data_IF_520930305626
#
_entry.id   IF_520930305626
#
_cell.length_a   1.000
_cell.length_b   1.000
_cell.length_c   1.000
_cell.angle_alpha   90.00
_cell.angle_beta   90.00
_cell.angle_gamma   90.00
#
_symmetry.space_group_name_H-M   'P 1'
#
loop_
_entity.id
_entity.type
_entity.pdbx_description
1 polymer ?
#
# COMPACT_ATOMS: atom_id res chain seq x y z
N UNK A 1 13.29 46.59 8.01
CA UNK A 1 12.14 45.95 7.87
C UNK A 1 12.91 44.81 8.80
N UNK A 2 11.27 43.89 9.17
CA UNK A 2 11.97 42.09 8.96
C UNK A 2 12.22 41.74 7.95
N UNK A 3 12.95 40.85 8.41
CA UNK A 3 13.59 39.93 7.18
C UNK A 3 13.34 38.29 7.04
N UNK A 4 13.83 37.74 5.76
CA UNK A 4 13.65 36.20 5.51
C UNK A 4 12.42 36.24 5.41
N UNK A 5 11.28 36.73 4.92
CA UNK A 5 10.03 36.42 5.02
C UNK A 5 9.64 35.59 3.94
N UNK A 6 9.04 34.97 4.44
CA UNK A 6 8.63 33.26 4.41
C UNK A 6 7.11 32.93 4.27
N UNK A 7 6.30 32.52 3.35
CA UNK A 7 4.65 32.17 3.57
C UNK A 7 4.46 30.48 3.27
N UNK A 8 3.21 30.35 3.47
CA UNK A 8 2.56 28.74 3.06
C UNK A 8 0.94 29.16 2.86
N UNK A 9 0.24 29.29 2.00
CA UNK A 9 -0.77 29.17 1.62
C UNK A 9 -1.35 27.61 2.59
N UNK A 10 -2.80 27.78 2.64
CA UNK A 10 -3.77 26.78 2.37
C UNK A 10 -4.88 27.60 1.60
N UNK A 11 -6.38 26.86 1.89
CA UNK A 11 -7.13 27.35 1.11
C UNK A 11 -7.94 28.05 2.08
N UNK A 12 -7.75 28.35 3.46
CA UNK A 12 -8.76 29.48 3.81
C UNK A 12 -7.62 30.24 4.77
N UNK A 13 -6.29 29.72 4.75
CA UNK A 13 -5.10 30.43 5.57
C UNK A 13 -4.11 30.82 5.09
N UNK A 14 -3.23 31.65 5.71
CA UNK A 14 -1.61 31.89 4.89
C UNK A 14 -1.19 31.96 6.43
N UNK A 15 -0.15 31.39 6.42
CA UNK A 15 1.23 31.21 8.01
C UNK A 15 1.87 32.29 7.30
N UNK A 16 2.96 32.94 8.28
CA UNK A 16 3.95 33.62 7.27
C UNK A 16 4.97 33.51 8.72
N UNK A 17 6.47 33.58 8.36
CA UNK A 17 7.39 33.22 9.21
C UNK A 17 8.68 34.63 8.22
N UNK A 18 9.23 35.24 9.48
CA UNK A 18 10.17 36.35 9.34
C UNK A 18 11.43 36.20 10.30
N UNK A 19 12.62 36.77 10.29
CA UNK A 19 12.95 37.42 11.17
C UNK A 19 13.44 38.61 11.59
N UNK A 20 13.57 38.92 12.73
CA UNK A 20 13.72 40.46 13.26
C UNK A 20 14.93 41.28 12.51
N UNK A 21 14.09 42.83 12.66
CA UNK A 21 15.17 43.25 11.86
C UNK A 21 16.57 43.22 12.46
N UNK A 22 17.71 43.41 11.07
CA UNK A 22 18.70 43.21 11.92
C UNK A 22 19.18 44.36 12.70
N UNK A 23 18.09 45.53 12.70
CA UNK A 23 18.51 46.76 13.64
C UNK A 23 17.92 46.35 14.75
N UNK A 24 17.12 45.23 15.49
CA UNK A 24 16.89 45.20 16.50
C UNK A 24 17.47 44.96 17.04
N UNK A 25 18.44 44.59 17.65
CA UNK A 25 19.75 45.29 18.86
C UNK A 25 19.87 46.91 19.18
N UNK A 26 19.51 47.58 18.10
CA UNK A 26 19.57 49.33 18.16
C UNK A 26 18.73 49.33 18.41
N UNK A 27 17.86 49.22 17.64
CA UNK A 27 16.09 50.36 17.56
C UNK A 27 15.25 48.88 18.60
N UNK A 28 14.76 49.53 19.56
CA UNK A 28 13.55 48.58 20.25
C UNK A 28 12.33 48.10 19.24
N UNK A 29 12.37 46.82 19.20
CA UNK A 29 10.96 46.43 18.40
C UNK A 29 9.71 45.83 19.44
N UNK A 30 8.50 46.52 19.38
CA UNK A 30 7.64 46.17 20.49
C UNK A 30 6.93 44.63 19.98
N UNK A 31 6.84 44.73 18.95
CA UNK A 31 6.11 43.68 18.05
C UNK A 31 6.06 43.76 16.42
N UNK A 32 5.22 43.25 15.38
CA UNK A 32 4.47 43.29 14.28
C UNK A 32 3.35 43.68 14.05
N UNK A 33 3.23 44.32 12.74
CA UNK A 33 2.10 44.63 12.26
C UNK A 33 1.98 43.82 10.89
N UNK A 34 0.68 43.12 10.24
CA UNK A 34 0.29 42.38 9.26
C UNK A 34 -0.61 42.84 8.77
N UNK A 35 -0.92 43.80 7.60
CA UNK A 35 -1.45 43.83 7.02
C UNK A 35 -2.10 43.30 5.86
N UNK A 36 -3.26 43.01 5.53
CA UNK A 36 -3.64 42.07 4.02
C UNK A 36 -5.42 42.35 3.93
N UNK A 37 -5.41 42.13 2.67
CA UNK A 37 -6.55 42.01 1.94
C UNK A 37 -6.32 41.76 0.13
N UNK A 38 -7.98 41.65 -0.42
CA UNK A 38 -7.61 41.63 -2.10
C UNK A 38 -7.68 43.01 -2.69
N UNK A 39 -6.54 43.11 -3.32
CA UNK A 39 -6.38 43.80 -4.17
C UNK A 39 -5.05 44.65 -3.21
N UNK A 40 -5.94 45.42 -2.61
CA UNK A 40 -5.35 46.23 -1.45
C UNK A 40 -5.35 45.71 0.29
N UNK A 41 -4.12 45.80 0.93
CA UNK A 41 -3.74 45.81 2.44
C UNK A 41 -4.62 45.94 3.03
N UNK A 42 -6.18 46.07 3.29
CA UNK A 42 -7.44 46.68 3.57
C UNK A 42 -7.74 46.14 5.52
N UNK A 43 -6.97 45.40 5.73
CA UNK A 43 -7.02 44.93 7.37
C UNK A 43 -5.66 44.23 7.81
N UNK A 44 -6.22 45.09 9.11
CA UNK A 44 -4.49 45.01 10.26
C UNK A 44 -4.83 43.74 11.21
N UNK A 45 -3.39 43.13 11.66
CA UNK A 45 -3.54 42.52 12.82
C UNK A 45 -1.88 42.89 13.54
N UNK A 46 -1.77 43.40 14.64
CA UNK A 46 -1.27 44.24 15.65
C UNK A 46 -0.67 42.80 16.42
N UNK A 47 0.68 41.99 16.11
CA UNK A 47 1.13 41.33 17.08
C UNK A 47 2.00 42.06 18.25
N UNK A 48 1.82 41.16 19.73
CA UNK A 48 3.02 42.11 20.36
C UNK A 48 3.88 40.85 20.65
N UNK A 49 5.19 41.18 21.02
CA UNK A 49 6.57 40.02 20.90
C UNK A 49 6.90 40.52 20.68
N UNK A 50 8.18 41.32 20.71
CA UNK A 50 9.52 41.16 20.05
C UNK A 50 10.20 40.10 19.11
N UNK A 51 10.51 39.14 19.77
CA UNK A 51 10.37 37.65 19.83
C UNK A 51 10.03 36.79 18.81
N UNK A 52 8.53 37.34 18.57
CA UNK A 52 7.34 36.74 17.72
C UNK A 52 7.82 36.67 16.06
N UNK A 53 8.36 35.47 15.72
CA UNK A 53 8.85 34.76 14.54
C UNK A 53 7.91 34.55 13.33
N UNK A 54 6.52 34.16 13.60
CA UNK A 54 5.49 33.64 12.53
C UNK A 54 3.80 33.81 13.25
N UNK A 55 3.11 33.51 12.61
CA UNK A 55 1.77 34.26 12.20
C UNK A 55 0.92 33.56 11.32
N UNK A 56 -0.46 33.11 11.46
CA UNK A 56 -1.35 32.21 10.37
C UNK A 56 -2.48 33.47 10.58
N UNK A 57 -2.86 33.69 9.53
CA UNK A 57 -4.13 34.45 8.94
C UNK A 57 -4.93 33.54 8.58
N UNK A 58 -5.70 33.40 9.10
CA UNK A 58 -7.33 32.28 9.16
C UNK A 58 -8.54 33.16 8.47
N UNK A 59 -9.24 32.15 7.89
CA UNK A 59 -10.40 32.45 7.17
C UNK A 59 -9.95 33.52 6.35
N UNK A 60 -9.64 33.24 5.29
CA UNK A 60 -9.58 33.86 3.95
C UNK A 60 -10.40 33.18 3.23
N UNK A 61 -10.51 33.60 1.67
CA UNK A 61 -11.46 33.20 0.84
C UNK A 61 -10.74 31.99 -0.12
N UNK A 62 -11.26 30.97 -0.32
CA UNK A 62 -10.03 29.75 -0.96
C UNK A 62 -9.90 30.56 -2.54
N UNK A 63 -9.16 30.49 -3.29
CA UNK A 63 -8.62 30.61 -4.92
C UNK A 63 -8.75 31.75 -4.71
N UNK A 64 -8.16 33.14 -3.83
CA UNK A 64 -8.32 34.26 -4.04
C UNK A 64 -6.81 34.75 -3.56
N UNK A 65 -6.55 35.71 -4.15
CA UNK A 65 -4.70 36.71 -4.23
C UNK A 65 -5.15 37.58 -3.23
N UNK A 66 -4.65 37.75 -1.97
CA UNK A 66 -3.91 38.18 -1.42
C UNK A 66 -2.83 39.20 -1.35
N UNK A 67 -3.10 40.16 -0.98
CA UNK A 67 -1.81 41.20 -0.64
C UNK A 67 -1.64 41.68 0.75
N UNK A 68 -0.16 41.23 0.94
CA UNK A 68 -0.05 41.62 2.43
C UNK A 68 1.07 42.51 2.69
N UNK A 69 1.23 43.38 3.47
CA UNK A 69 2.19 44.06 4.46
C UNK A 69 2.96 43.48 5.42
N UNK A 70 4.07 43.36 5.55
CA UNK A 70 4.39 42.74 7.50
C UNK A 70 5.39 44.48 7.58
N UNK A 71 5.37 44.94 8.71
CA UNK A 71 6.18 45.48 9.25
C UNK A 71 6.63 45.68 11.14
N UNK A 72 7.72 45.79 11.46
CA UNK A 72 7.59 45.68 12.76
C UNK A 72 7.77 47.08 13.71
N UNK A 73 6.87 47.51 14.55
CA UNK A 73 6.63 48.47 15.60
C UNK A 73 7.28 48.67 16.62
N UNK A 74 7.41 49.72 17.32
CA UNK A 74 7.66 50.75 18.75
C UNK A 74 7.03 51.33 19.57
N UNK A 75 7.60 51.71 19.90
CA UNK A 75 6.67 52.76 21.13
C UNK A 75 6.70 54.53 20.41
N UNK A 76 7.25 54.62 19.55
CA UNK A 76 7.21 55.97 18.48
C UNK A 76 5.99 55.65 17.45
N UNK A 77 4.92 57.20 18.02
CA UNK A 77 3.65 57.13 17.26
C UNK A 77 4.02 57.28 15.96
N UNK A 78 3.22 56.34 15.38
CA UNK A 78 3.24 56.77 13.64
C UNK A 78 4.32 55.77 12.88
N UNK A 79 4.88 55.93 13.28
CA UNK A 79 6.54 54.95 12.30
C UNK A 79 6.53 53.63 12.43
N UNK A 80 5.78 52.62 11.98
CA UNK A 80 6.14 51.54 11.36
C UNK A 80 7.33 51.47 10.99
N UNK A 81 8.28 50.32 10.34
CA UNK A 81 9.49 49.91 9.83
C UNK A 81 8.63 49.78 8.49
N UNK A 82 10.17 49.93 7.50
CA UNK A 82 9.49 49.85 6.20
C UNK A 82 8.84 48.64 5.94
N UNK A 83 8.00 48.59 4.79
CA UNK A 83 6.95 47.54 4.71
C UNK A 83 7.37 46.30 3.99
N UNK A 84 7.41 44.59 4.38
CA UNK A 84 7.38 43.63 3.63
C UNK A 84 6.51 43.43 2.73
N UNK A 85 6.64 44.01 1.43
CA UNK A 85 5.23 43.71 0.48
C UNK A 85 5.35 42.53 -0.06
N UNK A 86 4.40 41.48 -0.14
CA UNK A 86 4.35 39.97 -1.22
C UNK A 86 2.62 39.86 -1.16
N UNK A 87 2.80 38.62 -2.09
CA UNK A 87 1.23 38.37 -2.84
C UNK A 87 1.21 36.76 -2.15
N UNK A 88 -0.23 36.55 -2.13
CA UNK A 88 0.04 34.73 -1.35
C UNK A 88 -1.90 34.55 -2.02
N UNK A 89 -1.79 33.42 -3.10
CA UNK A 89 -3.12 33.04 -3.30
C UNK A 89 -3.60 31.96 -2.54
N UNK A 90 -4.78 31.94 -1.93
CA UNK A 90 -5.29 30.64 -0.90
C UNK A 90 -5.51 29.60 -2.11
N UNK A 91 -5.12 28.23 -1.30
CA UNK A 91 -5.48 27.29 -2.40
C UNK A 91 -6.73 26.82 -3.00
N UNK A 92 -7.18 26.36 -3.83
CA UNK A 92 -9.01 26.18 -3.96
C UNK A 92 -9.49 25.69 -3.07
N UNK A 93 -10.60 25.92 -3.03
CA UNK A 93 -11.48 25.18 -1.39
C UNK A 93 -11.75 24.38 -1.57
N UNK A 94 -11.49 23.59 -0.41
CA UNK A 94 -11.95 22.07 -0.53
C UNK A 94 -13.44 21.99 0.05
N UNK A 95 -14.33 20.96 -1.08
CA UNK A 95 -15.45 20.90 -0.30
C UNK A 95 -15.44 21.39 1.04
N UNK A 96 -16.62 21.72 1.89
CA UNK A 96 -17.22 21.22 3.13
C UNK A 96 -17.32 19.70 3.21
N UNK A 97 -17.60 18.91 1.86
CA UNK A 97 -17.36 17.17 2.45
C UNK A 97 -16.27 17.06 2.22
N UNK A 98 -15.22 17.64 1.41
CA UNK A 98 -13.71 17.15 1.55
C UNK A 98 -13.28 17.84 3.19
N UNK A 99 -13.44 18.30 3.59
CA UNK A 99 -12.59 19.05 5.21
C UNK A 99 -13.28 17.89 6.14
N UNK A 100 -14.29 16.99 5.82
CA UNK A 100 -14.54 15.71 7.00
C UNK A 100 -14.44 14.64 6.47
N UNK A 101 -13.59 14.19 4.51
CA UNK A 101 -12.99 13.13 4.86
C UNK A 101 -11.43 13.39 5.33
N UNK A 102 -11.52 12.01 6.14
CA UNK A 102 -10.27 11.83 6.71
C UNK A 102 -9.74 10.40 6.28
N UNK A 103 -9.07 10.56 5.44
CA UNK A 103 -8.13 9.35 4.41
C UNK A 103 -7.38 8.69 6.55
N UNK A 104 -7.43 7.35 5.87
CA UNK A 104 -6.96 6.49 6.73
C UNK A 104 -5.73 5.82 6.70
N UNK A 105 -4.54 6.31 7.70
CA UNK A 105 -3.41 5.43 7.28
C UNK A 105 -2.98 4.11 6.70
N UNK A 106 -1.96 4.06 6.04
CA UNK A 106 -1.85 2.60 5.65
C UNK A 106 -1.58 1.76 6.72
N UNK A 107 -1.96 0.64 6.80
CA UNK A 107 -2.05 -0.03 7.92
C UNK A 107 -1.40 -1.56 7.62
N UNK A 108 -0.95 -2.63 8.75
CA UNK A 108 -0.10 -3.48 8.65
C UNK A 108 0.54 -3.61 8.19
N UNK A 109 1.82 -2.46 7.93
CA UNK A 109 2.94 -2.43 7.63
C UNK A 109 3.87 -3.69 7.70
N UNK A 110 4.50 -4.20 6.98
CA UNK A 110 5.56 -5.45 7.36
C UNK A 110 6.84 -5.02 6.86
N UNK A 111 7.87 -5.31 7.64
CA UNK A 111 9.28 -5.01 7.12
C UNK A 111 9.80 -6.36 7.00
N UNK A 112 10.62 -6.70 6.30
CA UNK A 112 11.56 -7.87 6.03
C UNK A 112 12.40 -7.73 5.44
N UNK A 113 14.38 -7.39 6.40
CA UNK A 113 15.17 -7.26 5.80
C UNK A 113 16.26 -8.58 5.10
N UNK A 114 16.17 -7.99 3.92
CA UNK A 114 16.43 -9.16 2.79
C UNK A 114 17.93 -9.49 2.62
N UNK A 115 18.59 -8.59 2.82
CA UNK A 115 19.86 -8.25 2.89
C UNK A 115 20.90 -7.35 4.34
N UNK A 116 21.78 -7.16 4.56
CA UNK A 116 22.96 -6.21 4.63
C UNK A 116 22.09 -4.65 4.29
N UNK A 117 21.85 -4.51 3.49
CA UNK A 117 21.62 -3.05 2.61
C UNK A 117 20.26 -2.69 2.34
N UNK A 118 19.55 -3.87 2.29
CA UNK A 118 17.68 -3.71 1.65
C UNK A 118 16.89 -4.13 2.53
N UNK A 119 15.88 -3.76 2.46
CA UNK A 119 14.65 -4.01 3.35
C UNK A 119 13.29 -4.08 2.09
N UNK A 120 12.46 -5.20 2.29
CA UNK A 120 11.30 -5.14 1.59
C UNK A 120 9.89 -4.83 2.66
N UNK A 121 8.96 -3.85 2.18
CA UNK A 121 7.94 -3.47 2.60
C UNK A 121 7.20 -3.80 1.92
N UNK A 122 5.63 -3.89 2.71
CA UNK A 122 4.34 -3.95 2.45
C UNK A 122 3.74 -3.69 3.39
N UNK A 123 2.12 -3.27 2.96
CA UNK A 123 0.90 -2.59 3.45
C UNK A 123 -0.25 -2.97 3.42
N UNK A 124 -1.30 -2.35 3.47
CA UNK A 124 -2.62 -2.51 3.50
C UNK A 124 -3.56 -1.09 3.16
N UNK A 125 -4.07 -0.56 2.39
CA UNK A 125 -4.72 0.86 2.69
C UNK A 125 -5.88 0.46 2.55
N UNK A 126 -6.83 0.65 3.69
CA UNK A 126 -7.82 0.79 4.74
C UNK A 126 -8.69 2.01 3.55
N UNK A 127 -8.30 2.79 2.46
CA UNK A 127 -8.87 3.61 2.18
C UNK A 127 -9.92 2.95 0.89
N UNK A 128 -9.05 1.89 0.20
CA UNK A 128 -10.14 0.78 -0.49
C UNK A 128 -10.62 -0.14 -0.16
N UNK A 129 -11.08 -0.30 0.95
CA UNK A 129 -12.21 -1.26 1.50
C UNK A 129 -13.43 -1.08 0.90
N UNK A 130 -14.28 -1.78 0.44
CA UNK A 130 -15.82 -1.30 -0.13
C UNK A 130 -16.53 -0.42 0.70
N UNK A 131 -16.43 -1.16 1.54
CA UNK A 131 -17.22 -0.14 2.69
C UNK A 131 -16.90 1.59 2.71
N UNK A 132 -15.81 1.73 2.82
CA UNK A 132 -15.14 3.42 3.01
C UNK A 132 -14.90 3.91 1.86
N UNK A 133 -14.64 2.47 0.42
CA UNK A 133 -14.92 3.66 -0.74
C UNK A 133 -15.99 3.78 -1.36
N UNK A 134 -17.14 3.03 -0.78
CA UNK A 134 -18.38 3.49 -1.31
C UNK A 134 -18.93 5.03 -0.92
N UNK A 135 -18.82 5.27 0.41
CA UNK A 135 -19.09 6.16 0.96
C UNK A 135 -17.80 7.74 0.81
N UNK A 136 -17.44 7.24 0.16
CA UNK A 136 -16.47 8.52 -0.38
C UNK A 136 -17.30 9.39 -1.96
N UNK A 137 -17.09 10.63 -1.65
CA UNK A 137 -17.47 11.21 -2.99
C UNK A 137 -16.99 10.71 -4.76
N UNK A 138 -17.41 11.13 -5.69
CA UNK A 138 -16.56 10.68 -6.78
C UNK A 138 -15.40 11.02 -7.17
N UNK A 139 -15.32 12.90 -6.63
CA UNK A 139 -13.98 13.43 -6.93
C UNK A 139 -13.29 12.59 -6.27
N UNK A 140 -13.29 11.80 -4.87
CA UNK A 140 -12.59 11.29 -4.05
C UNK A 140 -11.70 9.83 -4.47
N UNK A 141 -13.12 9.18 -4.77
CA UNK A 141 -13.07 7.99 -5.98
C UNK A 141 -11.90 8.15 -6.50
N UNK A 142 -12.12 8.88 -7.55
CA UNK A 142 -11.24 8.69 -8.86
C UNK A 142 -9.62 9.46 -8.40
N UNK A 143 -9.86 10.30 -7.53
CA UNK A 143 -8.59 10.64 -6.67
C UNK A 143 -7.71 9.74 -6.25
N UNK A 144 -8.39 8.23 -5.33
CA UNK A 144 -7.74 7.40 -5.04
C UNK A 144 -7.31 6.36 -5.65
N UNK A 145 -7.83 6.08 -6.93
CA UNK A 145 -7.49 5.27 -7.92
C UNK A 145 -5.98 6.06 -8.70
N UNK A 146 -5.64 7.35 -8.32
CA UNK A 146 -4.22 7.64 -8.91
C UNK A 146 -3.67 8.09 -7.26
N UNK A 147 -3.90 7.76 -6.08
CA UNK A 147 -3.02 7.75 -5.10
C UNK A 147 -1.40 6.98 -5.01
N UNK A 148 -0.63 8.28 -4.17
CA UNK A 148 0.52 7.23 -4.14
C UNK A 148 0.57 7.09 -2.35
N UNK A 149 2.12 6.51 -2.24
CA UNK A 149 2.49 6.54 -0.68
C UNK A 149 3.37 7.23 -0.46
N UNK A 150 3.49 7.85 0.48
CA UNK A 150 4.98 8.23 0.71
C UNK A 150 5.85 7.19 2.00
N UNK A 151 6.62 6.97 1.94
CA UNK A 151 7.66 6.27 2.91
C UNK A 151 8.37 7.14 3.11
N UNK A 152 9.11 7.16 4.39
CA UNK A 152 9.45 8.00 5.51
C UNK A 152 10.53 7.23 6.03
N UNK A 153 11.78 6.72 5.71
CA UNK A 153 12.21 5.63 6.75
C UNK A 153 13.96 6.59 7.09
N UNK A 154 14.47 6.12 8.16
CA UNK A 154 15.95 6.83 8.20
C UNK A 154 16.42 5.73 9.88
N UNK A 155 17.32 5.99 10.08
CA UNK A 155 18.35 5.17 11.23
C UNK A 155 17.20 5.44 12.37
N UNK A 156 16.72 4.67 13.33
CA UNK A 156 16.20 4.85 14.27
C UNK A 156 16.40 5.48 15.62
N UNK A 157 15.63 6.54 15.74
CA UNK A 157 16.14 8.00 16.65
C UNK A 157 17.03 9.10 15.79
N UNK A 158 17.25 8.67 14.45
CA UNK A 158 17.68 9.57 13.75
C UNK A 158 17.08 10.77 13.32
N UNK A 159 17.44 12.17 13.12
CA UNK A 159 16.80 13.13 12.86
C UNK A 159 16.89 13.39 11.23
N UNK A 160 17.57 12.55 10.37
CA UNK A 160 17.86 12.50 9.35
C UNK A 160 17.13 11.19 8.52
N UNK A 161 15.98 11.77 8.05
CA UNK A 161 15.06 10.44 7.46
C UNK A 161 14.81 10.99 6.12
N UNK A 162 15.06 10.13 5.35
CA UNK A 162 14.91 10.02 3.59
C UNK A 162 13.15 9.62 3.38
N UNK A 163 12.87 9.95 2.66
CA UNK A 163 11.54 9.99 2.08
C UNK A 163 11.65 9.61 -0.12
N UNK A 164 11.13 8.35 -0.09
CA UNK A 164 10.60 7.93 -1.14
C UNK A 164 9.02 7.27 -1.68
N UNK A 165 8.60 7.60 -2.84
CA UNK A 165 7.80 7.73 -3.24
C UNK A 165 7.21 6.45 -3.87
N UNK A 166 5.72 5.82 -3.30
CA UNK A 166 5.53 4.58 -3.93
C UNK A 166 3.84 4.46 -4.83
N UNK A 167 3.61 3.94 -6.13
CA UNK A 167 2.11 3.78 -6.71
C UNK A 167 1.66 2.59 -6.21
N UNK A 168 2.46 1.63 -5.89
CA UNK A 168 1.87 0.26 -5.41
C UNK A 168 2.08 -0.17 -3.98
N UNK A 169 1.23 -0.99 -2.98
CA UNK A 169 1.28 -1.19 -1.66
C UNK A 169 2.36 -1.46 -1.36
N UNK A 170 3.41 -1.42 -2.10
CA UNK A 170 4.80 -2.32 -1.36
C UNK A 170 6.01 -1.31 -1.98
N UNK A 171 7.29 -1.32 -1.48
CA UNK A 171 8.18 -0.71 -1.90
C UNK A 171 9.64 -1.70 -1.18
N UNK A 172 10.88 -2.01 -1.85
CA UNK A 172 11.88 -2.22 -1.89
C UNK A 172 12.77 -0.87 -1.03
N UNK A 173 13.22 -0.79 -0.12
CA UNK A 173 14.44 0.30 0.61
C UNK A 173 15.73 -0.40 0.08
N UNK A 174 17.10 0.70 -0.64
CA UNK A 174 18.10 -0.47 -1.20
C UNK A 174 18.84 0.98 0.04
N UNK A 175 20.57 0.29 -0.36
CA UNK A 175 21.93 1.31 -0.12
C UNK A 175 21.57 1.59 1.32
N UNK A 176 20.97 0.57 2.31
CA UNK A 176 21.27 0.60 3.96
C UNK A 176 22.61 0.55 4.53
N UNK A 177 22.82 0.56 5.37
CA UNK A 177 23.95 0.70 6.54
C UNK A 177 23.52 -0.53 7.16
N UNK A 178 24.31 -1.83 7.46
CA UNK A 178 23.99 -3.31 7.55
C UNK A 178 24.00 -3.15 9.46
N UNK A 179 23.53 -3.97 9.92
CA UNK A 179 23.22 -4.04 11.13
C UNK A 179 22.91 -2.63 12.32
N UNK A 180 21.78 -2.35 11.27
CA UNK A 180 21.12 -0.77 11.35
C UNK A 180 19.58 -0.77 12.06
N UNK A 181 19.02 -0.82 12.61
CA UNK A 181 18.14 -0.29 12.98
C UNK A 181 17.19 0.81 12.01
N UNK A 182 16.36 0.70 11.35
CA UNK A 182 15.62 1.92 10.56
C UNK A 182 14.17 1.65 11.11
N UNK A 183 13.62 3.01 11.09
CA UNK A 183 12.48 3.44 11.88
C UNK A 183 11.69 3.81 9.99
N UNK A 184 10.59 3.01 9.76
CA UNK A 184 9.93 2.84 8.98
C UNK A 184 8.28 4.04 9.17
N UNK A 185 7.73 4.71 7.94
CA UNK A 185 6.32 5.27 8.10
C UNK A 185 6.12 4.92 6.63
N UNK A 186 4.41 4.92 6.48
CA UNK A 186 3.96 5.32 5.22
C UNK A 186 2.91 6.17 5.41
N UNK A 187 2.22 7.02 4.54
CA UNK A 187 1.30 7.71 4.57
C UNK A 187 0.75 7.52 2.99
N UNK A 188 -0.35 7.46 3.08
CA UNK A 188 -1.15 7.97 1.34
C UNK A 188 -1.77 9.64 1.20
N UNK A 189 -0.85 10.12 -0.04
CA UNK A 189 -1.19 10.64 -0.47
C UNK A 189 -1.99 11.15 -1.85
N UNK A 190 -3.22 11.97 -2.06
CA UNK A 190 -4.05 11.92 -3.56
C UNK A 190 -3.68 13.11 -4.13
N UNK A 191 -4.17 13.03 -5.50
CA UNK A 191 -3.40 14.19 -6.80
C UNK A 191 -3.83 15.61 -6.29
N UNK A 192 -5.05 15.83 -5.44
CA UNK A 192 -5.98 16.45 -5.34
C UNK A 192 -5.25 17.33 -3.53
N UNK A 193 -4.33 16.88 -3.42
CA UNK A 193 -3.28 17.04 -1.77
C UNK A 193 -3.53 16.57 -0.69
N UNK A 194 -4.49 16.04 -0.41
CA UNK A 194 -4.96 15.51 0.47
C UNK A 194 -4.32 14.20 1.02
N UNK A 195 -3.68 13.95 1.78
CA UNK A 195 -3.14 13.11 2.86
C UNK A 195 -3.02 12.61 4.21
N UNK A 196 -3.07 11.42 4.49
CA UNK A 196 -3.71 10.72 5.51
C UNK A 196 -2.26 10.74 6.55
N UNK A 197 -2.82 10.68 7.85
CA UNK A 197 -1.49 10.79 8.98
C UNK A 197 -0.45 9.80 8.38
N UNK A 198 0.49 9.78 9.28
CA UNK A 198 1.49 8.63 9.42
C UNK A 198 0.84 7.47 9.75
N UNK A 199 1.33 6.32 9.26
CA UNK A 199 0.83 4.98 10.11
C UNK A 199 1.69 4.92 11.11
N UNK A 200 0.99 3.85 11.79
CA UNK A 200 2.09 3.71 12.91
C UNK A 200 4.09 2.87 12.40
N UNK A 201 4.89 3.65 13.04
CA UNK A 201 6.05 2.89 12.99
C UNK A 201 6.45 1.48 12.70
N UNK A 202 6.79 1.18 12.03
CA UNK A 202 7.82 -0.24 11.66
C UNK A 202 9.15 0.17 11.88
N UNK A 203 9.50 -0.94 13.00
CA UNK A 203 11.33 -0.69 13.22
C UNK A 203 11.51 -2.49 12.64
N UNK A 204 12.85 -2.40 12.11
CA UNK A 204 13.27 -3.39 11.77
C UNK A 204 14.93 -3.24 11.66
N UNK A 205 15.78 -4.11 11.95
CA UNK A 205 17.20 -4.09 11.80
C UNK A 205 17.60 -4.97 10.27
N UNK A 206 18.13 -3.84 9.91
CA UNK A 206 19.15 -4.72 8.55
C UNK A 206 20.00 -6.03 9.09
N UNK A 207 20.57 -6.67 8.09
CA UNK A 207 21.40 -7.79 8.35
C UNK A 207 22.61 -7.44 8.61
N UNK A 208 23.44 -7.91 9.24
CA UNK A 208 25.22 -8.02 9.43
C UNK A 208 26.03 -8.40 8.09
N UNK A 209 26.67 -7.71 7.41
CA UNK A 209 28.06 -7.69 6.62
C UNK A 209 28.31 -9.09 6.09
N UNK A 210 28.58 -9.66 8.08
CA UNK A 210 29.23 -10.78 7.54
C UNK A 210 28.11 -11.66 7.75
N UNK A 211 26.81 -11.29 7.93
CA UNK A 211 25.87 -12.41 7.89
C UNK A 211 26.03 -13.21 6.71
N UNK A 212 26.80 -14.40 6.80
CA UNK A 212 25.91 -15.53 5.99
C UNK A 212 24.51 -15.47 6.29
N UNK A 213 23.21 -15.47 5.27
CA UNK A 213 22.26 -14.75 5.06
C UNK A 213 21.80 -15.49 6.35
N UNK A 214 21.79 -15.02 7.48
CA UNK A 214 20.37 -15.44 8.28
C UNK A 214 19.67 -16.03 7.68
N UNK A 215 19.33 -17.15 7.44
CA UNK A 215 17.90 -17.65 7.59
C UNK A 215 17.30 -18.08 9.24
N UNK A 216 17.11 -16.39 8.94
CA UNK A 216 15.85 -16.48 10.48
C UNK A 216 14.25 -16.64 9.27
N UNK A 217 14.21 -18.17 9.51
CA UNK A 217 13.21 -19.10 8.58
C UNK A 217 12.22 -18.40 9.71
N UNK A 218 11.71 -17.07 8.54
CA UNK A 218 10.40 -16.97 8.44
C UNK A 218 9.97 -17.33 7.40
N UNK A 219 8.81 -18.39 7.81
CA UNK A 219 8.17 -19.59 6.98
C UNK A 219 7.74 -18.89 5.67
N UNK A 220 8.23 -18.42 4.68
CA UNK A 220 7.41 -17.81 3.67
C UNK A 220 5.98 -18.32 3.58
N UNK A 221 4.80 -17.33 3.29
CA UNK A 221 3.56 -17.88 3.35
C UNK A 221 2.99 -16.46 2.37
N UNK A 222 2.95 -17.01 0.77
CA UNK A 222 2.21 -16.53 -0.02
C UNK A 222 0.61 -17.08 0.14
N UNK A 223 -0.01 -16.69 0.09
CA UNK A 223 -1.89 -17.22 0.38
C UNK A 223 -2.30 -16.19 -0.82
N UNK A 224 -3.28 -16.96 -1.69
CA UNK A 224 -4.54 -16.03 -2.56
C UNK A 224 -5.42 -16.74 -1.89
N UNK A 225 -6.58 -15.87 -1.13
CA UNK A 225 -7.95 -16.14 -1.09
C UNK A 225 -8.92 -15.82 -1.45
N UNK A 226 -8.32 -14.87 -2.41
CA UNK A 226 -9.49 -13.88 -3.43
C UNK A 226 -10.30 -13.04 -3.28
N UNK A 227 -10.34 -12.80 -2.00
CA UNK A 227 -10.97 -12.53 -0.86
C UNK A 227 -11.12 -10.38 -1.44
N UNK A 228 -9.99 -9.78 -2.06
CA UNK A 228 -9.53 -8.60 -2.31
C UNK A 228 -9.64 -8.79 -4.40
N UNK A 229 -10.59 -7.62 -4.31
CA UNK A 229 -10.49 -7.43 -6.04
C UNK A 229 -9.44 -7.03 -6.73
N UNK A 230 -8.34 -6.41 -5.68
CA UNK A 230 -6.97 -5.61 -6.17
C UNK A 230 -5.70 -6.49 -6.36
N UNK A 231 -5.66 -8.00 -6.06
CA UNK A 231 -4.26 -8.29 -6.60
C UNK A 231 -4.13 -9.40 -8.01
N UNK A 232 -4.04 -8.58 -9.07
CA UNK A 232 -3.44 -9.14 -10.12
C UNK A 232 -2.23 -10.34 -10.24
N UNK A 233 -2.27 -11.19 -9.26
CA UNK A 233 -1.27 -11.94 -9.18
C UNK A 233 -1.08 -13.19 -9.55
N UNK A 234 -2.58 -13.40 -10.11
CA UNK A 234 -3.01 -14.79 -10.80
C UNK A 234 -4.07 -14.11 -11.94
N UNK A 235 -3.96 -14.21 -13.31
CA UNK A 235 -4.70 -14.02 -14.31
C UNK A 235 -5.18 -15.01 -15.45
N UNK A 236 -6.26 -15.37 -15.67
CA UNK A 236 -6.67 -15.82 -16.42
C UNK A 236 -6.14 -15.69 -17.93
N UNK A 237 -5.53 -16.93 -18.61
CA UNK A 237 -4.27 -17.08 -19.91
C UNK A 237 -5.52 -16.88 -21.17
N UNK A 238 -5.47 -15.66 -22.02
CA UNK A 238 -5.97 -15.24 -22.51
C UNK A 238 -6.25 -16.06 -23.83
N UNK A 239 -5.45 -16.87 -24.48
CA UNK A 239 -5.26 -17.93 -25.28
C UNK A 239 -6.02 -19.18 -24.79
N UNK A 240 -6.29 -19.00 -23.41
CA UNK A 240 -7.05 -20.44 -23.32
C UNK A 240 -8.54 -20.67 -23.47
N UNK A 241 -9.20 -21.42 -24.57
CA UNK A 241 -10.80 -21.22 -24.46
C UNK A 241 -11.41 -21.49 -23.77
N UNK A 242 -11.60 -21.19 -21.97
CA UNK A 242 -11.99 -21.46 -20.72
C UNK A 242 -10.84 -20.15 -20.10
N UNK A 243 -12.15 -19.43 -20.20
CA UNK A 243 -11.55 -18.08 -19.07
C UNK A 243 -11.86 -18.34 -17.51
N UNK A 244 -11.05 -18.13 -17.01
CA UNK A 244 -11.28 -18.39 -15.50
C UNK A 244 -11.88 -16.60 -14.55
N UNK A 245 -12.64 -16.63 -14.01
CA UNK A 245 -13.60 -15.92 -13.31
C UNK A 245 -13.60 -15.92 -11.71
N UNK A 246 -13.51 -14.52 -11.13
CA UNK A 246 -14.03 -13.92 -10.06
C UNK A 246 -15.62 -14.65 -10.04
N UNK A 247 -15.61 -15.63 -8.57
CA UNK A 247 -17.22 -16.09 -8.44
C UNK A 247 -17.44 -15.91 -6.82
N UNK A 248 -18.65 -15.27 -6.29
CA UNK A 248 -18.90 -15.35 -5.53
C UNK A 248 -19.72 -16.57 -4.65
N UNK A 249 -18.99 -17.10 -4.08
CA UNK A 249 -19.08 -19.28 -3.78
C UNK A 249 -20.57 -19.15 -2.96
N UNK A 250 -21.00 -17.92 -2.19
CA UNK A 250 -22.17 -17.61 -1.33
C UNK A 250 -23.66 -17.72 -2.33
N UNK A 251 -23.53 -17.40 -3.82
CA UNK A 251 -24.17 -17.56 -4.29
C UNK A 251 -24.38 -18.32 -5.37
N UNK A 252 -23.29 -19.27 -5.31
CA UNK A 252 -23.05 -20.47 -6.53
C UNK A 252 -23.34 -21.99 -5.46
N UNK A 253 -22.67 -21.84 -4.18
CA UNK A 253 -22.39 -22.94 -3.43
C UNK A 253 -23.75 -22.96 -2.32
N UNK A 254 -24.37 -23.30 -2.35
CA UNK A 254 -26.10 -22.98 -1.27
C UNK A 254 -25.26 -23.86 0.40
N UNK A 255 -23.98 -24.08 0.75
CA UNK A 255 -23.47 -24.64 1.72
C UNK A 255 -22.98 -23.86 2.82
N UNK A 256 -23.11 -22.36 3.40
CA UNK A 256 -22.81 -21.16 3.82
C UNK A 256 -21.54 -20.88 3.77
N UNK A 257 -20.84 -21.25 2.97
CA UNK A 257 -19.90 -20.74 2.09
C UNK A 257 -19.63 -19.05 2.04
N UNK A 258 -19.24 -18.29 2.51
CA UNK A 258 -19.57 -16.93 2.32
C UNK A 258 -17.89 -16.58 2.13
N UNK A 259 -17.70 -15.91 0.69
CA UNK A 259 -16.34 -15.81 0.25
C UNK A 259 -15.95 -15.82 -1.11
N UNK A 260 -15.23 -15.08 -1.68
CA UNK A 260 -14.63 -14.90 -2.97
C UNK A 260 -14.18 -15.96 -4.05
N UNK A 261 -13.63 -17.07 -4.85
CA UNK A 261 -13.20 -17.92 -5.44
C UNK A 261 -12.89 -17.40 -7.00
N UNK A 262 -12.38 -18.27 -7.30
CA UNK A 262 -11.92 -18.28 -8.86
C UNK A 262 -12.94 -19.27 -9.78
N UNK A 263 -13.95 -19.25 -10.36
CA UNK A 263 -14.31 -20.45 -11.04
C UNK A 263 -14.31 -20.49 -12.02
N UNK A 264 -14.24 -21.84 -13.11
CA UNK A 264 -14.19 -22.16 -14.45
C UNK A 264 -15.30 -23.06 -14.83
N UNK A 265 -16.29 -22.54 -15.47
CA UNK A 265 -17.40 -23.10 -16.29
C UNK A 265 -17.28 -23.39 -17.50
N UNK A 266 -18.03 -24.25 -18.22
CA UNK A 266 -18.12 -24.75 -19.52
C UNK A 266 -19.55 -25.80 -19.48
N UNK A 267 -20.30 -25.03 -20.56
CA UNK A 267 -21.84 -25.91 -21.22
C UNK A 267 -21.60 -26.21 -22.61
N UNK A 268 -20.16 -26.68 -22.92
CA UNK A 268 -20.27 -26.92 -24.71
C UNK A 268 -19.50 -28.42 -24.26
N UNK A 269 -20.03 -29.46 -25.64
CA UNK A 269 -19.32 -30.87 -25.38
C UNK A 269 -17.74 -30.89 -25.57
N UNK A 270 -17.39 -30.25 -26.19
CA UNK A 270 -15.92 -29.97 -26.87
C UNK A 270 -14.73 -29.83 -26.04
N UNK A 271 -13.71 -31.13 -26.27
CA UNK A 271 -12.72 -30.68 -24.99
C UNK A 271 -12.34 -29.28 -24.78
N UNK A 272 -12.08 -29.12 -23.88
CA UNK A 272 -11.34 -27.65 -23.86
C UNK A 272 -10.75 -27.48 -22.67
N UNK A 273 -9.65 -26.30 -22.53
CA UNK A 273 -8.84 -26.00 -21.21
C UNK A 273 -8.75 -24.65 -20.53
N UNK A 274 -8.87 -24.52 -19.28
CA UNK A 274 -8.93 -23.12 -18.81
C UNK A 274 -7.48 -22.95 -18.35
N UNK A 275 -6.23 -22.09 -18.23
CA UNK A 275 -5.22 -21.65 -17.35
C UNK A 275 -5.22 -20.37 -16.61
N UNK A 276 -4.83 -20.78 -15.73
CA UNK A 276 -4.53 -19.49 -14.91
C UNK A 276 -2.97 -19.65 -13.95
N UNK A 277 -2.39 -18.43 -14.37
CA UNK A 277 -1.25 -18.20 -14.44
C UNK A 277 -0.81 -16.91 -13.29
N UNK A 278 0.19 -17.49 -12.32
CA UNK A 278 0.84 -15.81 -11.86
C UNK A 278 2.00 -15.22 -12.52
N UNK A 279 2.61 -13.99 -11.48
CA UNK A 279 3.24 -13.35 -12.24
C UNK A 279 4.30 -14.21 -11.80
N UNK A 280 5.36 -13.13 -11.98
CA UNK A 280 6.79 -14.27 -11.98
C UNK A 280 7.17 -13.52 -10.59
N UNK A 281 7.63 -14.90 -9.88
CA UNK A 281 8.35 -14.66 -8.52
C UNK A 281 9.57 -15.31 -8.47
N UNK A 282 10.14 -14.74 -7.31
CA UNK A 282 11.66 -15.94 -7.04
C UNK A 282 11.41 -16.38 -5.52
N UNK A 283 12.25 -16.84 -5.03
CA UNK A 283 12.03 -18.05 -3.78
C UNK A 283 13.20 -17.76 -3.28
N UNK A 284 13.66 -18.04 -2.00
CA UNK A 284 14.56 -18.03 -1.20
C UNK A 284 15.04 -19.08 -0.48
N UNK A 285 14.74 -20.12 -0.08
CA UNK A 285 14.56 -21.02 0.78
C UNK A 285 14.62 -22.19 -0.32
N UNK A 286 14.81 -23.65 -0.01
CA UNK A 286 15.58 -25.14 -0.49
C UNK A 286 14.13 -25.69 -0.96
N UNK A 287 13.62 -25.83 -0.05
CA UNK A 287 12.21 -26.32 0.20
C UNK A 287 10.89 -25.91 0.46
N UNK A 288 9.64 -26.11 -0.57
CA UNK A 288 8.48 -25.61 -0.20
C UNK A 288 7.44 -26.30 -0.44
N UNK A 289 6.01 -25.83 0.24
CA UNK A 289 5.06 -26.92 -0.08
C UNK A 289 4.29 -25.66 -0.91
N UNK A 290 3.44 -25.99 -2.12
CA UNK A 290 2.08 -25.45 -2.97
C UNK A 290 1.16 -26.46 -2.35
N UNK A 291 -0.04 -25.97 -1.97
CA UNK A 291 -1.35 -25.81 -1.34
C UNK A 291 -2.32 -25.59 -2.15
N UNK A 292 -3.10 -25.80 -2.14
CA UNK A 292 -4.59 -25.10 -3.11
C UNK A 292 -5.86 -25.80 -2.56
N UNK A 293 -7.19 -25.01 -2.24
CA UNK A 293 -8.40 -25.84 -2.29
C UNK A 293 -9.31 -25.75 -3.70
N UNK A 294 -9.74 -27.03 -4.23
CA UNK A 294 -10.54 -27.50 -5.26
C UNK A 294 -11.79 -28.06 -5.02
N UNK A 295 -12.85 -27.37 -5.32
CA UNK A 295 -14.35 -27.51 -5.85
C UNK A 295 -14.26 -28.29 -7.31
N UNK A 296 -15.48 -29.30 -6.95
CA UNK A 296 -15.86 -29.82 -8.49
C UNK A 296 -17.17 -30.51 -7.96
N UNK A 297 -18.16 -29.52 -8.81
CA UNK A 297 -19.79 -30.21 -9.23
C UNK A 297 -19.56 -31.39 -9.82
N UNK A 298 -20.20 -32.37 -9.40
CA UNK A 298 -20.73 -33.95 -9.97
C UNK A 298 -20.37 -34.82 -11.10
N UNK A 299 -20.71 -33.33 -11.85
CA UNK A 299 -20.42 -33.52 -13.31
C UNK A 299 -19.50 -33.22 -14.12
N UNK A 300 -18.34 -32.89 -13.21
CA UNK A 300 -17.27 -31.92 -14.15
C UNK A 300 -16.03 -33.43 -13.77
N UNK A 301 -15.86 -33.54 -15.35
CA UNK A 301 -14.75 -34.32 -15.18
C UNK A 301 -13.31 -33.69 -16.00
N UNK A 302 -12.04 -34.28 -16.11
CA UNK A 302 -10.94 -33.93 -16.21
C UNK A 302 -9.80 -34.10 -15.80
N UNK A 303 -8.94 -33.16 -15.92
CA UNK A 303 -7.69 -33.33 -15.11
C UNK A 303 -7.33 -31.75 -14.67
N UNK A 304 -6.61 -31.75 -13.41
CA UNK A 304 -5.92 -30.32 -12.70
C UNK A 304 -4.57 -30.99 -12.87
N UNK A 305 -3.98 -29.90 -13.61
CA UNK A 305 -2.31 -29.75 -13.23
C UNK A 305 -1.79 -28.54 -12.62
N UNK A 306 -0.77 -28.83 -11.57
CA UNK A 306 -0.66 -27.48 -11.16
C UNK A 306 1.25 -27.80 -11.57
N UNK A 307 1.28 -26.86 -11.93
CA UNK A 307 3.63 -26.80 -12.43
C UNK A 307 4.04 -25.19 -12.52
N UNK A 308 4.53 -25.84 -12.38
CA UNK A 308 6.33 -24.44 -12.25
C UNK A 308 6.51 -24.25 -13.85
N UNK A 309 6.71 -22.49 -14.21
CA UNK A 309 6.74 -22.44 -15.06
C UNK A 309 7.90 -21.76 -15.06
N UNK A 310 9.78 -22.16 -15.66
CA UNK A 310 10.93 -21.64 -15.29
C UNK A 310 11.34 -20.71 -16.81
N UNK A 311 11.29 -19.60 -16.88
CA UNK A 311 12.03 -18.98 -17.95
C UNK A 311 13.90 -19.49 -17.67
N UNK A 312 14.32 -20.30 -18.40
CA UNK A 312 15.58 -20.81 -18.50
C UNK A 312 16.31 -20.40 -19.94
N UNK A 313 17.73 -19.37 -20.09
CA UNK A 313 18.53 -19.16 -20.83
C UNK A 313 17.89 -20.03 -22.36
N UNK A 314 17.28 -21.32 -22.25
CA UNK A 314 17.47 -22.13 -23.46
C UNK A 314 15.76 -22.74 -23.86
N UNK A 315 15.38 -22.03 -23.06
CA UNK A 315 13.77 -21.85 -23.05
C UNK A 315 12.98 -21.97 -21.90
N UNK A 316 11.83 -22.38 -22.11
CA UNK A 316 10.71 -22.30 -20.85
C UNK A 316 10.65 -23.95 -20.26
N UNK A 317 11.22 -24.37 -19.10
CA UNK A 317 11.13 -25.54 -18.62
C UNK A 317 9.73 -25.53 -17.65
N UNK A 318 8.65 -26.67 -18.04
CA UNK A 318 7.61 -26.92 -16.95
C UNK A 318 8.01 -27.67 -15.84
N UNK A 319 7.57 -28.37 -15.17
CA UNK A 319 7.56 -28.72 -13.71
C UNK A 319 6.45 -28.96 -13.36
N UNK A 320 5.92 -30.25 -13.48
CA UNK A 320 4.19 -30.61 -12.67
C UNK A 320 5.02 -30.99 -11.56
N UNK A 321 3.81 -30.56 -10.70
CA UNK A 321 3.78 -30.80 -9.16
C UNK A 321 2.30 -31.38 -8.93
N UNK A 322 1.18 -31.26 -9.31
CA UNK A 322 0.41 -32.01 -9.12
C UNK A 322 -0.45 -32.51 -10.15
N UNK A 323 -0.96 -33.62 -10.46
CA UNK A 323 -1.37 -34.09 -11.27
C UNK A 323 -2.88 -34.78 -11.13
N UNK A 324 -4.08 -34.14 -11.01
CA UNK A 324 -5.29 -35.13 -10.15
C UNK A 324 -6.26 -35.12 -11.52
N UNK A 325 -6.89 -36.39 -11.39
CA UNK A 325 -7.94 -36.54 -12.18
C UNK A 325 -9.32 -36.13 -11.26
N UNK A 326 -10.38 -34.92 -11.93
CA UNK A 326 -11.62 -34.62 -11.16
C UNK A 326 -12.50 -35.54 -10.71
N UNK A 327 -12.32 -36.09 -11.50
CA UNK A 327 -13.11 -37.64 -10.57
C UNK A 327 -12.72 -38.21 -9.73
N UNK A 328 -11.69 -38.52 -8.98
CA UNK A 328 -10.74 -38.77 -7.58
C UNK A 328 -11.45 -38.10 -6.82
N UNK A 329 -12.03 -36.86 -7.00
CA UNK A 329 -12.01 -35.94 -5.63
C UNK A 329 -13.33 -35.85 -5.23
N UNK A 330 -13.18 -35.48 -4.00
CA UNK A 330 -14.78 -35.83 -3.49
C UNK A 330 -15.52 -34.45 -3.77
N UNK A 331 -16.63 -35.10 -4.52
CA UNK A 331 -17.34 -34.63 -5.38
C UNK A 331 -18.59 -32.99 -4.20
N UNK A 332 -19.05 -32.27 -5.26
CA UNK A 332 -19.73 -31.47 -4.19
C UNK A 332 -18.78 -31.04 -2.47
N UNK A 333 -17.91 -31.15 -2.37
CA UNK A 333 -16.77 -30.21 -1.61
C UNK A 333 -15.57 -29.91 -2.07
N UNK A 334 -15.10 -29.18 -0.79
CA UNK A 334 -13.99 -28.91 -1.12
C UNK A 334 -12.82 -29.43 -0.66
N UNK A 335 -11.69 -29.99 -1.73
CA UNK A 335 -10.32 -30.76 -1.61
C UNK A 335 -9.18 -30.03 -1.58
N UNK A 336 -8.61 -30.61 -0.14
CA UNK A 336 -7.08 -30.11 -0.33
C UNK A 336 -6.38 -30.83 -0.90
N UNK A 337 -5.59 -30.12 -2.09
CA UNK A 337 -4.36 -30.99 -2.76
C UNK A 337 -3.24 -29.93 -2.58
N UNK A 338 -2.06 -30.78 -2.29
CA UNK A 338 -0.55 -30.18 -1.92
C UNK A 338 0.50 -30.77 -2.30
N UNK A 339 1.46 -29.94 -2.89
CA UNK A 339 2.79 -30.60 -3.38
C UNK A 339 3.98 -29.78 -2.77
N UNK A 340 5.16 -31.32 -2.42
CA UNK A 340 6.14 -30.21 -1.96
C UNK A 340 7.65 -30.02 -3.25
N UNK A 341 7.96 -28.84 -3.54
CA UNK A 341 8.76 -28.91 -4.86
C UNK A 341 10.51 -28.45 -3.96
N UNK A 342 11.32 -28.80 -5.06
CA UNK A 342 12.58 -27.84 -4.19
C UNK A 342 12.91 -26.88 -5.36
N UNK A 343 13.09 -25.51 -4.78
CA UNK A 343 13.46 -24.34 -5.50
C UNK A 343 14.32 -24.63 -6.18
N UNK A 344 14.60 -24.34 -7.33
CA UNK A 344 15.79 -23.99 -8.91
C UNK A 344 16.30 -22.39 -8.36
N UNK A 345 15.92 -21.66 -7.56
CA UNK A 345 16.13 -20.25 -7.41
C UNK A 345 16.10 -19.65 -9.02
N UNK A 346 15.60 -20.19 -9.89
CA UNK A 346 15.31 -19.23 -10.81
C UNK A 346 13.52 -18.71 -10.68
N UNK A 347 13.48 -17.22 -11.51
CA UNK A 347 11.98 -16.95 -11.07
C UNK A 347 11.42 -17.82 -11.90
N UNK A 348 9.84 -18.11 -11.77
CA UNK A 348 9.22 -18.96 -11.91
C UNK A 348 7.55 -18.33 -11.50
N UNK A 349 6.89 -18.65 -12.69
CA UNK A 349 5.56 -18.75 -12.27
C UNK A 349 4.69 -20.18 -11.91
N UNK A 350 3.63 -19.93 -11.38
CA UNK A 350 2.89 -20.87 -10.61
C UNK A 350 1.46 -21.08 -11.95
N UNK A 351 1.60 -22.20 -12.56
CA UNK A 351 0.61 -22.64 -13.87
C UNK A 351 -0.10 -23.62 -13.27
N UNK A 352 -2.00 -23.32 -13.18
CA UNK A 352 -2.68 -24.25 -12.92
C UNK A 352 -3.31 -24.10 -14.20
N UNK A 353 -3.35 -25.72 -14.97
CA UNK A 353 -3.89 -25.65 -16.26
C UNK A 353 -5.54 -26.71 -16.02
N UNK A 354 -6.13 -26.60 -15.98
CA UNK A 354 -7.63 -27.42 -16.23
C UNK A 354 -7.74 -28.01 -17.75
N UNK A 355 -7.85 -28.97 -17.82
CA UNK A 355 -8.51 -29.88 -18.89
C UNK A 355 -9.59 -30.48 -19.08
N UNK A 356 -11.27 -30.09 -19.37
CA UNK A 356 -12.22 -30.61 -19.50
C UNK A 356 -12.43 -32.03 -20.37
N UNK A 357 -12.78 -32.86 -19.54
CA UNK A 357 -12.82 -33.93 -20.60
C UNK A 357 -14.95 -33.91 -21.48
N UNK A 358 -14.63 -34.39 -22.76
CA UNK A 358 -16.09 -34.45 -23.12
C UNK A 358 -17.26 -34.41 -22.28
N UNK A 359 -17.98 -33.44 -22.02
CA UNK A 359 -19.12 -33.44 -21.03
C UNK A 359 -19.72 -31.87 -21.52
N UNK A 360 -21.34 -32.46 -21.20
CA UNK A 360 -22.12 -31.02 -21.55
C UNK A 360 -21.57 -29.82 -20.77
N UNK A 361 -21.51 -30.76 -19.33
CA UNK A 361 -21.59 -29.18 -18.38
C UNK A 361 -19.95 -29.24 -17.54
N UNK A 362 -19.70 -28.06 -17.14
CA UNK A 362 -18.00 -28.32 -16.47
C UNK A 362 -18.24 -26.88 -15.37
N UNK A 363 -18.01 -27.48 -14.36
CA UNK A 363 -17.86 -26.33 -13.16
C UNK A 363 -16.84 -26.67 -12.24
N UNK A 364 -15.69 -25.96 -11.97
CA UNK A 364 -14.84 -26.01 -10.93
C UNK A 364 -14.40 -24.84 -10.47
N UNK A 365 -14.55 -24.88 -8.54
CA UNK A 365 -13.37 -23.64 -8.39
C UNK A 365 -12.57 -23.56 -7.92
N UNK A 366 -11.85 -22.68 -7.35
CA UNK A 366 -10.21 -22.88 -6.84
C UNK A 366 -10.16 -21.64 -5.68
N UNK A 367 -9.42 -21.75 -4.45
CA UNK A 367 -9.51 -20.83 -3.40
C UNK A 367 -8.36 -21.46 -2.48
N UNK A 368 -7.95 -20.37 -2.01
CA UNK A 368 -6.71 -20.62 -0.61
C UNK A 368 -5.52 -20.83 -1.52
N UNK A 369 -4.77 -20.44 -2.77
CA UNK A 369 -3.93 -20.59 -2.91
C UNK A 369 -2.44 -20.59 -2.31
N UNK A 370 -1.55 -21.74 -2.11
CA UNK A 370 -0.67 -21.04 -0.82
C UNK A 370 0.74 -21.94 -1.15
N UNK A 371 2.03 -20.75 -1.23
CA UNK A 371 3.02 -21.60 -1.19
C UNK A 371 3.97 -21.22 0.26
N UNK A 372 3.94 -21.94 0.66
CA UNK A 372 5.05 -22.04 2.46
C UNK A 372 6.06 -22.82 2.28
N UNK A 373 7.31 -22.11 3.33
CA UNK A 373 8.72 -22.73 3.07
C UNK A 373 8.41 -23.81 3.67
N UNK A 374 9.51 -24.78 3.57
CA UNK A 374 9.24 -25.94 4.21
C UNK A 374 8.53 -27.05 3.52
N UNK A 375 8.28 -28.30 4.04
CA UNK A 375 7.24 -29.25 3.49
C UNK A 375 5.51 -29.05 3.93
N UNK A 376 4.70 -29.91 2.85
CA UNK A 376 3.49 -30.08 3.29
C UNK A 376 3.21 -30.19 4.74
N UNK A 377 2.76 -29.92 5.56
CA UNK A 377 2.19 -30.61 6.05
C UNK A 377 0.61 -31.39 6.14
N UNK A 378 0.27 -32.33 7.25
CA UNK A 378 -0.43 -33.76 6.62
C UNK A 378 -2.16 -33.17 7.63
N UNK A 379 -1.72 -31.80 8.18
CA UNK A 379 -2.71 -31.27 9.45
C UNK A 379 -3.51 -30.13 8.30
N UNK A 380 -4.42 -29.66 9.03
CA UNK A 380 -5.51 -28.27 8.67
C UNK A 380 -4.70 -27.39 8.47
N UNK A 381 -4.16 -26.41 7.21
CA UNK A 381 -3.62 -25.10 7.75
C UNK A 381 -4.12 -24.34 8.74
N UNK A 382 -5.28 -24.23 9.09
CA UNK A 382 -5.15 -22.84 10.14
C UNK A 382 -5.10 -23.56 11.30
N UNK A 383 -4.41 -24.97 11.81
CA UNK A 383 -3.59 -25.52 13.15
C UNK A 383 -2.23 -25.33 13.46
N UNK A 384 -1.67 -24.77 12.51
CA UNK A 384 -0.33 -24.25 12.40
C UNK A 384 0.04 -22.32 13.10
N UNK A 385 -0.49 -22.59 14.37
CA UNK A 385 -0.58 -21.85 15.27
C UNK A 385 0.25 -22.67 16.72
N UNK A 386 1.56 -22.62 17.02
CA UNK A 386 1.51 -23.35 18.65
C UNK A 386 0.60 -21.66 19.22
N UNK A 387 -0.25 -22.81 20.32
CA UNK A 387 -0.64 -21.53 21.10
C UNK A 387 0.58 -22.13 22.17
N UNK A 388 1.93 -21.52 21.99
CA UNK A 388 2.54 -21.49 23.52
C UNK A 388 3.79 -20.49 22.81
N UNK A 389 3.08 -18.93 23.67
CA UNK A 389 4.00 -18.19 24.13
C UNK A 389 3.25 -17.10 25.05
N UNK A 390 2.43 -17.56 25.83
CA UNK A 390 2.07 -16.85 26.95
C UNK A 390 3.24 -16.36 27.86
N UNK A 391 4.17 -15.32 27.56
CA UNK A 391 5.41 -14.84 28.04
C UNK A 391 4.38 -13.90 29.08
N UNK A 392 3.91 -13.96 30.01
CA UNK A 392 3.74 -12.96 31.28
C UNK A 392 4.98 -12.70 31.75
N UNK A 393 5.34 -11.47 31.58
CA UNK A 393 6.46 -10.45 32.24
C UNK A 393 5.81 -9.20 32.06
#
# INVERSE_FOLDING_TARGET
MPENVRWKTDDNSVTLWWDPPSTANEILVRGYTISYGIGTPSRRVIIEGANTNAFTINRLRPNTTYVFALTAYNEADGEDSEKVLFTATTEIGKSSEEHSIYLQPPANIKASATSSHEIELNWNDPNLNSYLYEHFPDSIKTSLKKRKYIIQYGEYQSLNLEKITSAVPHVRLSNLKPSTDYEITVKVILPNGMESAWSIREIIRTESSNAIPSKESGMLELRFDFEQAEKSFFYSDPSAPLQWKMIDVGEQLSDGTSGYSIGLQSTTMDESYGRLISTSFSLTDDNYCISIWIYAKDFSKGTLTVALLENVENGNHKINLITEELERLGKQRWNHLFANFINSRNPFQVLLEVRKQESDQFWIALNDITVLSGKCFDGDPDTILPDDDRIEC
#
